data_IF_381011296308
#
_entry.id   IF_381011296308
#
_cell.length_a   1.000
_cell.length_b   1.000
_cell.length_c   1.000
_cell.angle_alpha   90.00
_cell.angle_beta   90.00
_cell.angle_gamma   90.00
#
_symmetry.space_group_name_H-M   'P 1'
#
loop_
_entity.id
_entity.type
_entity.pdbx_description
1 polymer ?
#
# COMPACT_ATOMS: atom_id res chain seq x y z
N UNK A 1 -31.10 8.20 9.14
CA UNK A 1 -29.92 7.19 9.52
C UNK A 1 -28.53 8.15 9.26
N UNK A 2 -27.87 8.38 10.81
CA UNK A 2 -26.67 9.09 9.92
C UNK A 2 -25.07 8.34 9.85
N UNK A 3 -24.62 8.68 9.01
CA UNK A 3 -23.33 8.19 8.42
C UNK A 3 -22.26 8.38 8.44
N UNK A 4 -20.61 7.39 8.61
CA UNK A 4 -19.54 7.71 8.58
C UNK A 4 -19.41 7.47 7.02
N UNK A 5 -18.56 8.46 6.64
CA UNK A 5 -18.14 8.51 5.01
C UNK A 5 -16.88 8.35 4.99
N UNK A 6 -16.01 7.44 4.55
CA UNK A 6 -14.83 6.88 3.84
C UNK A 6 -14.27 7.91 2.88
N UNK A 7 -13.48 9.34 3.22
CA UNK A 7 -13.46 10.35 2.01
C UNK A 7 -12.31 10.15 1.45
N UNK A 8 -12.03 9.41 0.35
CA UNK A 8 -10.38 9.80 -0.75
C UNK A 8 -9.86 10.99 -0.32
N UNK A 9 -8.87 11.72 0.17
CA UNK A 9 -8.29 12.61 -0.24
C UNK A 9 -7.11 13.08 -1.30
N UNK A 10 -6.65 13.97 -1.91
CA UNK A 10 -5.59 14.01 -2.44
C UNK A 10 -4.25 13.46 -2.55
N UNK A 11 -3.85 12.98 -3.26
CA UNK A 11 -1.91 12.64 -2.75
C UNK A 11 -0.69 13.75 -3.74
N UNK A 12 -1.80 14.64 -3.43
CA UNK A 12 -0.02 15.27 -3.75
C UNK A 12 -0.92 16.47 -5.27
N UNK A 13 -2.35 16.56 -5.93
CA UNK A 13 -2.82 17.32 -6.77
C UNK A 13 -4.44 17.49 -6.67
N UNK A 14 -4.78 18.89 -5.89
CA UNK A 14 -5.70 19.25 -5.69
C UNK A 14 -7.61 18.59 -6.55
N UNK A 15 -7.04 18.54 -8.13
CA UNK A 15 -8.03 18.08 -9.55
C UNK A 15 -8.19 16.73 -9.10
N UNK A 16 -7.68 15.70 -8.27
CA UNK A 16 -7.86 14.63 -7.99
C UNK A 16 -8.91 14.32 -6.83
N UNK A 17 -9.33 15.52 -6.20
CA UNK A 17 -10.47 15.14 -5.59
C UNK A 17 -11.77 14.84 -6.25
N UNK A 18 -12.80 13.93 -6.38
CA UNK A 18 -13.45 13.68 -6.64
C UNK A 18 -15.12 14.58 -6.71
N UNK A 19 -15.81 15.03 -7.05
CA UNK A 19 -16.97 16.03 -7.02
C UNK A 19 -17.84 15.42 -6.16
N UNK A 20 -18.03 14.05 -6.30
CA UNK A 20 -18.67 13.66 -4.98
C UNK A 20 -17.97 13.82 -3.46
N UNK A 21 -16.60 13.61 -3.57
CA UNK A 21 -16.08 13.56 -1.85
C UNK A 21 -16.42 15.63 -1.87
N UNK A 22 -15.89 16.49 -2.59
CA UNK A 22 -16.15 17.58 -2.19
C UNK A 22 -17.51 17.99 -1.88
N UNK A 23 -18.49 17.30 -2.54
CA UNK A 23 -20.07 17.23 -1.59
C UNK A 23 -20.28 17.19 -0.48
N UNK A 24 -19.46 15.73 -0.29
CA UNK A 24 -20.07 14.82 0.93
C UNK A 24 -19.43 15.64 1.90
N UNK A 25 -18.54 15.96 2.16
CA UNK A 25 -17.09 17.19 2.90
C UNK A 25 -18.21 18.25 3.19
N UNK A 26 -19.29 18.95 2.27
CA UNK A 26 -19.55 20.31 2.39
C UNK A 26 -21.28 19.70 2.97
N UNK A 27 -21.53 18.93 2.90
CA UNK A 27 -23.04 18.27 3.50
C UNK A 27 -23.03 17.55 5.05
N UNK A 28 -21.79 16.68 5.36
CA UNK A 28 -21.46 16.34 6.86
C UNK A 28 -21.63 17.38 8.01
N UNK A 29 -21.71 17.34 8.53
CA UNK A 29 -22.08 17.95 10.54
C UNK A 29 -20.54 18.02 10.68
N UNK A 30 -19.62 16.83 10.39
CA UNK A 30 -18.01 17.38 11.25
C UNK A 30 -17.22 16.24 10.49
N UNK A 31 -15.92 16.51 10.51
CA UNK A 31 -14.99 16.03 9.73
C UNK A 31 -13.65 15.69 11.23
N UNK A 32 -13.65 13.67 10.60
CA UNK A 32 -12.47 13.32 11.39
C UNK A 32 -11.47 13.23 10.37
N UNK A 33 -10.35 13.81 11.16
CA UNK A 33 -8.86 13.61 10.19
C UNK A 33 -8.02 13.55 11.54
N UNK A 34 -7.03 12.91 10.50
CA UNK A 34 -5.27 12.62 10.99
C UNK A 34 -4.78 13.70 11.86
N UNK A 35 -4.21 14.88 11.13
CA UNK A 35 -3.91 15.66 11.35
C UNK A 35 -4.87 17.14 11.56
N UNK A 36 -5.14 17.54 11.86
CA UNK A 36 -6.35 19.09 11.92
C UNK A 36 -5.79 19.89 11.58
N UNK A 37 -4.44 20.55 11.12
CA UNK A 37 -3.73 21.45 10.35
C UNK A 37 -4.15 20.68 9.01
N UNK A 38 -3.72 19.53 8.49
CA UNK A 38 -3.08 19.40 7.66
C UNK A 38 -5.35 19.47 6.21
N UNK A 39 -5.95 18.83 7.55
CA UNK A 39 -7.61 18.47 7.13
C UNK A 39 -7.83 20.47 7.03
N UNK A 40 -7.52 21.67 7.56
CA UNK A 40 -8.15 22.38 8.17
C UNK A 40 -7.60 23.00 6.95
N UNK A 41 -6.00 22.64 6.00
CA UNK A 41 -5.87 23.14 5.28
C UNK A 41 -6.47 22.71 3.86
N UNK A 42 -6.76 21.27 4.07
CA UNK A 42 -7.98 20.99 3.09
C UNK A 42 -9.06 21.73 2.66
N UNK A 43 -9.58 21.60 3.88
CA UNK A 43 -11.42 22.35 4.27
C UNK A 43 -10.93 23.52 3.20
N UNK A 44 -9.91 24.72 3.22
CA UNK A 44 -9.77 26.13 3.23
C UNK A 44 -9.52 26.26 1.48
N UNK A 45 -8.67 25.28 1.82
CA UNK A 45 -8.53 25.23 -0.34
C UNK A 45 -9.64 24.47 -0.81
N UNK A 46 -10.69 23.98 -0.36
CA UNK A 46 -12.01 23.21 -0.79
C UNK A 46 -13.10 24.82 -0.31
N UNK A 47 -12.72 25.90 -0.02
CA UNK A 47 -13.52 26.78 0.26
C UNK A 47 -14.76 26.30 1.56
N UNK A 48 -14.27 25.64 1.93
CA UNK A 48 -15.19 24.91 3.15
C UNK A 48 -14.75 25.60 4.64
N UNK A 49 -16.06 24.95 5.05
CA UNK A 49 -16.05 25.53 6.28
C UNK A 49 -16.56 24.49 7.75
N UNK A 50 -15.94 23.72 8.01
CA UNK A 50 -16.57 22.41 8.71
C UNK A 50 -15.60 22.17 10.32
N UNK A 51 -16.37 21.72 11.36
CA UNK A 51 -15.81 21.23 12.39
C UNK A 51 -14.53 19.85 12.12
N UNK A 52 -13.31 20.29 12.69
CA UNK A 52 -12.76 18.57 12.53
C UNK A 52 -12.63 18.33 14.08
N UNK A 53 -12.56 17.11 14.04
CA UNK A 53 -11.96 16.54 15.30
C UNK A 53 -10.87 15.14 14.84
N UNK A 54 -9.59 15.44 16.02
CA UNK A 54 -8.57 14.86 15.17
C UNK A 54 -8.59 13.19 15.74
N UNK A 55 -8.25 12.38 14.82
CA UNK A 55 -8.77 10.79 15.18
C UNK A 55 -6.82 10.11 14.27
N UNK A 56 -6.31 9.78 15.01
CA UNK A 56 -5.07 9.50 14.75
C UNK A 56 -4.59 8.02 15.52
N UNK A 57 -3.16 7.27 15.27
CA UNK A 57 -2.96 6.17 15.83
C UNK A 57 -2.96 6.10 17.66
N UNK A 58 -2.38 7.67 17.97
CA UNK A 58 -1.97 7.47 19.68
C UNK A 58 -3.53 7.80 20.25
N UNK A 59 -4.35 8.14 19.54
CA UNK A 59 -6.43 8.56 20.01
C UNK A 59 -7.29 7.63 19.59
N UNK A 60 -6.70 6.84 18.57
CA UNK A 60 -7.97 5.92 17.77
C UNK A 60 -9.11 5.49 18.83
N UNK A 61 -9.02 4.98 19.82
CA UNK A 61 -9.75 4.45 20.87
C UNK A 61 -10.95 5.26 21.60
N UNK A 62 -10.18 6.08 22.38
CA UNK A 62 -10.81 7.20 22.95
C UNK A 62 -11.72 8.09 21.74
N UNK A 63 -10.89 8.34 20.71
CA UNK A 63 -11.76 9.30 19.54
C UNK A 63 -12.80 8.96 18.95
N UNK A 64 -12.46 7.74 18.76
CA UNK A 64 -13.16 6.58 17.59
C UNK A 64 -15.00 6.26 18.55
N UNK A 65 -14.96 6.10 19.66
CA UNK A 65 -16.14 5.92 20.92
C UNK A 65 -16.66 7.65 20.72
N UNK A 66 -15.86 8.58 20.71
CA UNK A 66 -16.94 10.02 20.86
C UNK A 66 -17.36 10.34 19.16
N UNK A 67 -16.54 9.85 18.39
CA UNK A 67 -17.08 10.07 16.95
C UNK A 67 -18.32 9.10 16.43
N UNK A 68 -18.05 7.77 17.03
CA UNK A 68 -19.30 6.85 17.22
C UNK A 68 -20.59 7.42 17.72
N UNK A 69 -20.42 7.60 18.65
CA UNK A 69 -21.55 8.03 19.83
C UNK A 69 -21.95 9.51 19.43
N UNK A 70 -21.73 10.73 18.47
CA UNK A 70 -21.78 11.67 17.73
C UNK A 70 -22.80 11.40 16.53
N UNK A 71 -22.05 10.50 16.03
CA UNK A 71 -23.20 9.81 14.35
C UNK A 71 -24.36 8.71 15.37
N UNK A 72 -24.03 8.30 16.22
CA UNK A 72 -25.16 7.61 16.72
C UNK A 72 -26.29 8.37 17.53
N UNK A 73 -26.05 10.06 17.61
CA UNK A 73 -26.76 10.84 18.31
C UNK A 73 -27.20 11.70 16.76
N UNK A 74 -27.19 11.69 15.61
CA UNK A 74 -27.86 11.79 14.02
C UNK A 74 -26.85 13.01 13.84
N UNK A 75 -25.53 13.05 14.04
CA UNK A 75 -24.61 13.58 13.03
C UNK A 75 -24.06 12.73 12.18
N UNK A 76 -23.87 13.38 10.89
CA UNK A 76 -22.78 12.96 9.33
C UNK A 76 -21.18 12.96 9.95
N UNK A 77 -20.38 11.85 9.47
CA UNK A 77 -19.40 11.95 9.65
C UNK A 77 -18.59 12.43 8.70
N UNK A 78 -17.62 12.64 7.88
CA UNK A 78 -16.37 12.32 7.02
C UNK A 78 -15.20 12.17 7.73
N UNK A 79 -14.46 10.59 7.66
CA UNK A 79 -13.33 10.52 7.62
C UNK A 79 -12.32 10.66 6.53
N UNK A 80 -11.15 11.62 6.80
CA UNK A 80 -10.19 11.45 5.81
C UNK A 80 -9.06 11.18 6.90
N UNK A 81 -8.10 11.54 6.02
CA UNK A 81 -6.75 11.27 6.15
C UNK A 81 -5.61 12.36 5.33
N UNK A 82 -4.54 12.59 6.03
CA UNK A 82 -3.24 13.64 5.24
C UNK A 82 -3.27 13.12 3.89
N UNK A 83 -3.53 12.15 3.52
CA UNK A 83 -3.27 11.85 1.73
C UNK A 83 -3.64 10.44 1.31
N UNK A 84 -4.69 10.66 0.27
CA UNK A 84 -5.04 9.13 0.07
C UNK A 84 -6.62 8.96 0.45
N UNK A 85 -6.27 7.06 0.82
CA UNK A 85 -7.58 6.41 1.09
C UNK A 85 -7.44 6.72 2.51
N UNK A 86 -8.66 6.81 3.66
CA UNK A 86 -8.73 6.24 4.80
C UNK A 86 -8.57 4.99 4.70
N UNK A 87 -7.95 4.32 6.11
CA UNK A 87 -7.76 2.82 6.45
C UNK A 87 -7.31 2.17 5.94
N UNK A 88 -5.88 2.89 4.78
CA UNK A 88 -5.36 2.15 3.95
C UNK A 88 -4.10 2.30 4.28
N UNK A 89 -3.46 1.77 4.91
CA UNK A 89 -1.94 2.02 5.64
C UNK A 89 -2.11 3.36 6.69
N UNK A 90 -3.08 3.91 6.73
CA UNK A 90 -3.49 4.92 7.73
C UNK A 90 -4.94 4.61 8.80
N UNK A 91 -4.76 5.43 9.97
CA UNK A 91 -6.16 5.41 10.62
C UNK A 91 -7.35 4.94 10.33
N UNK A 92 -8.14 4.47 10.76
CA UNK A 92 -9.49 4.20 10.30
C UNK A 92 -10.26 2.71 10.33
N UNK A 93 -9.23 1.87 10.14
CA UNK A 93 -9.89 0.27 10.41
C UNK A 93 -10.56 0.20 11.56
N UNK A 94 -10.18 0.65 12.59
CA UNK A 94 -11.19 0.70 14.00
C UNK A 94 -12.46 1.18 14.08
N UNK A 95 -12.56 2.54 13.14
CA UNK A 95 -13.46 3.38 13.35
C UNK A 95 -14.63 2.21 12.65
N UNK A 96 -13.83 2.24 11.42
CA UNK A 96 -15.35 1.71 10.83
C UNK A 96 -15.73 0.28 11.28
N UNK A 97 -15.04 -0.58 12.21
CA UNK A 97 -15.37 -2.09 12.67
C UNK A 97 -16.06 -1.60 13.79
N UNK A 98 -16.00 -0.28 15.07
CA UNK A 98 -16.75 0.24 15.76
C UNK A 98 -18.21 0.40 15.08
N UNK A 99 -18.02 1.71 14.19
CA UNK A 99 -19.27 2.21 13.19
C UNK A 99 -20.45 1.04 12.87
N UNK A 100 -19.71 -0.26 12.21
CA UNK A 100 -19.90 -1.32 12.20
C UNK A 100 -21.07 -2.57 12.70
N UNK A 101 -19.96 -2.12 14.37
CA UNK A 101 -20.51 -2.96 14.98
C UNK A 101 -21.86 -2.77 15.89
N UNK A 102 -22.05 -0.94 16.00
CA UNK A 102 -22.62 -0.37 16.65
C UNK A 102 -24.07 -0.10 15.67
N UNK A 103 -24.50 -0.66 14.13
CA UNK A 103 -25.20 -0.76 13.07
C UNK A 103 -25.30 0.98 12.49
N UNK A 104 -23.93 1.71 12.61
CA UNK A 104 -23.70 2.55 11.85
C UNK A 104 -23.70 2.39 10.25
N UNK A 105 -24.60 3.17 9.67
CA UNK A 105 -23.77 3.12 8.13
C UNK A 105 -22.11 3.94 7.59
N UNK A 106 -21.87 2.94 6.96
CA UNK A 106 -20.17 3.15 6.29
C UNK A 106 -20.30 3.18 5.37
N UNK A 107 -20.17 4.78 4.48
CA UNK A 107 -19.90 4.63 3.12
C UNK A 107 -18.73 5.04 2.74
N UNK A 108 -18.10 4.38 2.09
CA UNK A 108 -16.72 4.30 0.83
C UNK A 108 -17.74 5.25 0.12
N UNK A 109 -16.29 5.75 -0.66
CA UNK A 109 -16.06 7.00 -1.36
C UNK A 109 -15.09 6.46 -2.85
N UNK A 110 -15.01 6.24 -3.93
CA UNK A 110 -13.66 5.96 -4.64
C UNK A 110 -13.19 7.12 -4.77
N UNK A 111 -11.56 7.39 -5.02
CA UNK A 111 -10.76 8.53 -4.69
C UNK A 111 -9.27 7.75 -5.00
N UNK A 112 -8.19 9.13 -4.26
CA UNK A 112 -6.89 8.97 -5.00
C UNK A 112 -6.41 7.87 -3.78
N UNK A 113 -5.49 6.86 -4.38
CA UNK A 113 -4.67 6.24 -3.81
C UNK A 113 -3.20 5.28 -4.51
N UNK A 114 -2.14 5.76 -3.89
CA UNK A 114 -0.93 5.81 -4.19
C UNK A 114 -0.37 4.46 -4.91
N UNK A 115 -0.68 3.76 -4.14
CA UNK A 115 -1.22 2.17 -4.12
C UNK A 115 -1.27 1.33 -5.80
N UNK A 116 -2.74 1.45 -5.48
CA UNK A 116 -3.25 1.19 -7.28
C UNK A 116 -3.06 2.35 -8.72
N UNK A 117 -2.41 3.41 -8.09
CA UNK A 117 -1.93 4.71 -9.13
C UNK A 117 -1.00 4.73 -9.85
N UNK A 118 0.02 3.29 -8.25
CA UNK A 118 1.94 3.39 -9.27
C UNK A 118 1.95 1.70 -9.59
N UNK A 119 0.64 0.99 -9.17
CA UNK A 119 0.33 -0.27 -10.20
C UNK A 119 -0.08 0.02 -11.37
N UNK A 120 -0.78 0.89 -11.48
CA UNK A 120 -1.42 0.97 -12.85
C UNK A 120 -0.65 2.17 -13.49
N UNK A 121 0.69 2.26 -13.48
CA UNK A 121 2.14 3.02 -14.25
C UNK A 121 2.59 2.09 -14.42
N UNK A 122 3.13 0.98 -13.39
CA UNK A 122 4.35 0.23 -13.39
C UNK A 122 4.73 -0.34 -14.33
N UNK A 123 3.94 -0.80 -15.01
CA UNK A 123 4.04 -2.00 -16.62
C UNK A 123 4.09 -3.23 -16.13
N UNK A 124 3.97 -3.60 -14.76
CA UNK A 124 4.44 -5.31 -13.87
C UNK A 124 2.88 -5.41 -13.91
N UNK A 125 3.03 -6.97 -14.00
CA UNK A 125 1.80 -7.76 -13.94
C UNK A 125 0.61 -7.05 -12.63
N UNK A 126 -0.65 -6.70 -13.08
CA UNK A 126 -1.27 -5.31 -12.64
C UNK A 126 -2.87 -6.51 -12.08
N UNK A 127 -3.16 -7.74 -12.50
CA UNK A 127 -4.25 -8.68 -12.21
C UNK A 127 -4.26 -9.21 -10.60
N UNK A 128 -3.38 -9.67 -10.33
CA UNK A 128 -3.07 -9.77 -8.67
C UNK A 128 -1.61 -9.08 -8.08
N UNK A 129 -2.11 -8.23 -7.19
CA UNK A 129 -1.23 -8.02 -6.41
C UNK A 129 -1.47 -7.96 -5.00
N UNK A 130 -0.10 -7.39 -4.13
CA UNK A 130 -0.52 -7.46 -2.88
C UNK A 130 -0.06 -5.90 -2.17
N UNK A 131 -0.47 -5.71 -1.55
CA UNK A 131 -0.09 -4.15 -0.86
C UNK A 131 0.59 -4.11 0.53
N UNK A 132 1.92 -3.92 0.54
CA UNK A 132 2.22 -4.35 2.08
C UNK A 132 3.01 -2.86 2.58
N UNK A 133 2.42 -2.19 1.99
CA UNK A 133 2.08 -0.60 3.17
C UNK A 133 4.22 -0.60 3.41
N UNK A 134 4.24 0.17 4.24
CA UNK A 134 5.83 0.42 4.83
C UNK A 134 6.11 -0.51 5.87
N UNK A 135 8.02 -0.88 5.72
CA UNK A 135 8.52 -2.00 5.83
C UNK A 135 8.37 -2.09 7.30
N UNK A 136 7.96 -2.96 8.36
CA UNK A 136 8.19 -2.81 9.82
C UNK A 136 9.59 -2.47 10.32
N UNK A 137 9.21 -1.93 11.42
CA UNK A 137 10.96 -1.39 11.75
C UNK A 137 11.81 -2.79 12.31
N UNK A 138 10.61 -3.26 13.23
CA UNK A 138 11.02 -4.54 13.96
C UNK A 138 10.46 -5.97 13.42
N UNK A 139 11.10 -6.87 13.41
CA UNK A 139 10.47 -8.47 12.58
C UNK A 139 10.88 -8.68 11.07
N UNK A 140 11.58 -7.77 10.85
CA UNK A 140 11.57 -7.40 9.27
C UNK A 140 12.14 -8.58 8.78
N UNK A 141 12.79 -9.77 9.17
CA UNK A 141 13.15 -11.00 8.10
C UNK A 141 11.80 -11.70 8.14
N UNK A 142 11.26 -11.89 9.44
CA UNK A 142 9.99 -12.89 9.55
C UNK A 142 9.24 -12.57 8.46
N UNK A 143 8.84 -11.25 8.38
CA UNK A 143 7.95 -10.57 7.53
C UNK A 143 8.50 -10.68 6.04
N UNK A 144 9.61 -10.71 5.80
CA UNK A 144 10.10 -11.39 4.80
C UNK A 144 9.99 -12.59 3.73
N UNK A 145 10.53 -13.36 4.45
CA UNK A 145 10.32 -14.75 4.53
C UNK A 145 9.05 -15.09 3.60
N UNK A 146 8.52 -14.69 3.93
CA UNK A 146 7.24 -15.54 3.04
C UNK A 146 6.32 -15.01 1.74
N UNK A 147 7.44 -13.92 1.99
CA UNK A 147 7.39 -12.67 0.58
C UNK A 147 7.79 -13.07 -0.03
N UNK A 148 9.15 -13.43 0.14
CA UNK A 148 10.40 -14.04 -0.72
C UNK A 148 9.86 -14.89 -2.25
N UNK A 149 8.70 -15.73 -1.75
CA UNK A 149 7.80 -16.77 -2.69
C UNK A 149 6.95 -15.99 -3.33
N UNK A 150 6.40 -14.54 -2.72
CA UNK A 150 5.55 -14.40 -3.29
C UNK A 150 5.14 -14.15 -4.84
N UNK A 151 4.20 -14.34 -5.60
CA UNK A 151 3.92 -14.50 -7.29
C UNK A 151 2.83 -13.39 -7.27
N UNK A 152 2.45 -12.71 -7.11
CA UNK A 152 2.13 -10.92 -7.02
C UNK A 152 2.90 -10.53 -7.21
N UNK A 153 2.41 -9.31 -7.93
CA UNK A 153 2.97 -7.90 -7.42
C UNK A 153 2.64 -7.31 -6.49
N UNK A 154 3.49 -7.12 -5.89
CA UNK A 154 3.95 -6.79 -4.28
C UNK A 154 4.07 -5.07 -4.11
N UNK A 155 3.61 -4.24 -3.52
CA UNK A 155 3.88 -2.54 -3.66
C UNK A 155 4.08 -2.25 -2.20
N UNK A 156 4.95 -1.58 -1.83
CA UNK A 156 5.30 -0.66 -0.78
C UNK A 156 5.46 0.46 -0.92
N UNK A 157 5.53 1.12 0.19
CA UNK A 157 5.74 2.78 0.38
C UNK A 157 7.28 2.98 1.39
N UNK A 158 7.40 4.10 0.62
CA UNK A 158 9.12 4.23 1.55
C UNK A 158 9.19 5.61 1.26
N UNK A 159 9.34 6.44 2.94
CA UNK A 159 9.82 7.59 3.30
C UNK A 159 11.48 8.02 2.54
N UNK A 160 11.27 9.29 2.20
CA UNK A 160 12.92 9.53 1.18
C UNK A 160 13.85 9.37 2.25
N UNK A 161 14.10 9.48 3.19
CA UNK A 161 15.43 8.69 3.94
C UNK A 161 15.10 7.18 3.93
N UNK A 162 14.42 6.59 4.39
CA UNK A 162 14.12 4.95 4.40
C UNK A 162 14.33 4.49 3.01
N UNK A 163 14.54 5.32 1.67
CA UNK A 163 14.40 4.55 0.43
C UNK A 163 15.75 3.78 -0.09
N UNK A 164 16.83 4.18 0.00
CA UNK A 164 17.95 3.33 -0.07
C UNK A 164 18.20 1.92 0.60
N UNK A 165 18.06 1.78 2.06
CA UNK A 165 17.21 0.92 2.60
C UNK A 165 16.66 0.20 2.73
N UNK A 166 15.49 0.55 2.03
CA UNK A 166 13.91 -0.14 1.66
C UNK A 166 14.51 -0.69 0.38
N UNK A 167 15.10 -0.10 -0.71
CA UNK A 167 15.03 -0.89 -1.80
C UNK A 167 16.39 -2.01 -1.37
N UNK A 168 17.39 -2.05 -0.78
CA UNK A 168 18.73 -3.24 -0.52
C UNK A 168 17.82 -4.19 0.38
N UNK A 169 17.01 -3.61 1.35
CA UNK A 169 15.69 -4.80 2.07
C UNK A 169 15.40 -5.57 0.77
N UNK A 170 14.89 -4.99 0.14
CA UNK A 170 13.67 -5.87 -1.19
C UNK A 170 14.63 -6.74 -2.05
N UNK A 171 16.30 -5.98 -2.07
CA UNK A 171 16.97 -6.94 -2.95
C UNK A 171 17.50 -8.24 -2.36
N UNK A 172 17.81 -8.29 -1.22
CA UNK A 172 18.64 -8.93 -0.19
C UNK A 172 17.41 -9.90 -0.21
N UNK A 173 16.11 -9.80 0.07
CA UNK A 173 15.16 -10.53 0.78
C UNK A 173 14.68 -11.44 -1.07
N UNK A 174 14.05 -11.09 -1.94
CA UNK A 174 13.77 -11.33 -2.89
C UNK A 174 15.03 -11.71 -4.39
N UNK A 175 15.94 -10.65 -4.20
CA UNK A 175 17.12 -11.16 -5.26
C UNK A 175 16.38 -10.17 -5.86
N UNK A 176 17.53 -10.12 -7.58
CA UNK A 176 17.48 -8.89 -8.10
C UNK A 176 15.79 -8.81 -9.34
N UNK A 177 14.54 -8.40 -8.36
CA UNK A 177 13.58 -8.19 -9.25
C UNK A 177 13.80 -7.15 -10.25
N UNK A 178 12.73 -7.48 -11.47
CA UNK A 178 12.24 -6.18 -11.65
C UNK A 178 11.19 -5.33 -10.87
N UNK A 179 11.08 -3.85 -10.82
CA UNK A 179 10.72 -2.75 -9.87
C UNK A 179 10.51 -1.95 -10.36
N UNK A 180 9.37 -1.15 -10.31
CA UNK A 180 9.29 0.51 -10.90
C UNK A 180 8.66 1.30 -9.70
N UNK A 181 9.64 2.19 -9.54
CA UNK A 181 9.82 3.43 -8.76
C UNK A 181 9.20 4.66 -8.65
N UNK A 182 8.40 4.82 -8.10
CA UNK A 182 7.11 5.86 -8.64
C UNK A 182 7.65 6.92 -7.45
N UNK A 183 7.99 8.24 -7.75
CA UNK A 183 8.41 9.13 -7.10
C UNK A 183 7.15 10.70 -7.04
N UNK A 184 6.96 10.94 -5.87
CA UNK A 184 5.57 12.34 -6.13
C UNK A 184 5.03 12.27 -7.35
N UNK A 185 3.85 11.08 -7.35
CA UNK A 185 3.27 10.73 -8.00
C UNK A 185 1.72 11.72 -7.51
N UNK A 186 1.32 12.14 -9.10
CA UNK A 186 0.40 13.09 -9.19
C UNK A 186 1.06 14.79 -9.11
N UNK A 187 2.14 15.03 -8.35
CA UNK A 187 2.71 16.23 -8.43
C UNK A 187 3.56 16.67 -9.42
N UNK A 188 4.28 17.73 -8.90
CA UNK A 188 4.58 18.19 -9.95
C UNK A 188 6.16 17.94 -10.73
N UNK A 189 6.63 17.29 -9.67
CA UNK A 189 8.22 16.66 -10.04
C UNK A 189 7.53 15.30 -9.89
N UNK A 190 6.73 14.85 -10.36
CA UNK A 190 6.22 12.66 -10.45
C UNK A 190 7.46 12.08 -11.51
N UNK A 191 7.91 11.35 -11.38
CA UNK A 191 8.69 10.40 -12.18
C UNK A 191 8.19 8.63 -11.75
N UNK A 192 8.24 7.67 -12.93
CA UNK A 192 8.46 6.56 -12.60
C UNK A 192 8.82 6.30 -13.12
N UNK A 193 10.18 5.11 -12.67
CA UNK A 193 11.10 4.33 -13.37
C UNK A 193 10.68 2.93 -13.30
N UNK A 194 10.91 1.98 -14.29
CA UNK A 194 11.14 0.77 -14.37
C UNK A 194 12.07 0.38 -14.43
N UNK A 195 13.33 -0.61 -13.47
CA UNK A 195 14.21 -1.37 -13.70
C UNK A 195 14.69 -2.54 -12.48
N UNK A 196 15.76 -2.91 -12.52
CA UNK A 196 15.84 -3.44 -11.83
C UNK A 196 16.12 -3.16 -10.49
N UNK A 197 15.66 -4.00 -9.49
CA UNK A 197 16.19 -3.22 -8.09
C UNK A 197 17.26 -2.75 -7.63
N UNK A 198 18.97 -3.69 -8.22
CA UNK A 198 20.15 -3.00 -7.95
C UNK A 198 20.30 -1.69 -8.86
N UNK A 199 19.74 -1.61 -10.14
CA UNK A 199 20.03 -0.35 -10.72
C UNK A 199 19.29 0.75 -10.00
N UNK A 200 18.11 0.43 -9.35
CA UNK A 200 17.25 1.61 -8.65
C UNK A 200 17.85 1.83 -7.54
N UNK A 201 18.70 1.42 -6.58
CA UNK A 201 20.14 1.36 -5.53
C UNK A 201 20.98 1.73 -6.49
N UNK A 202 21.78 1.87 -7.56
CA UNK A 202 22.82 2.50 -7.85
C UNK A 202 21.93 3.96 -8.21
N UNK A 203 21.02 4.08 -8.85
CA UNK A 203 20.69 5.57 -8.95
C UNK A 203 20.44 6.55 -8.01
N UNK A 204 20.03 5.75 -6.89
CA UNK A 204 19.69 6.25 -5.81
C UNK A 204 21.01 6.78 -4.49
N UNK A 205 22.04 6.15 -4.77
CA UNK A 205 22.99 6.24 -4.23
C UNK A 205 23.84 7.16 -4.82
N UNK A 206 23.96 7.32 -6.03
CA UNK A 206 24.73 8.37 -6.92
C UNK A 206 23.78 9.76 -7.07
N UNK A 207 22.70 9.89 -6.44
CA UNK A 207 21.92 10.96 -6.28
C UNK A 207 22.21 12.22 -5.42
N UNK A 208 22.09 13.42 -5.68
CA UNK A 208 22.79 14.47 -4.35
C UNK A 208 22.39 14.49 -3.57
N UNK A 209 20.49 13.94 -3.23
CA UNK A 209 19.62 14.03 -2.40
C UNK A 209 18.45 13.19 -2.65
N UNK A 210 17.75 12.55 -1.76
CA UNK A 210 16.76 12.17 -2.43
C UNK A 210 15.81 12.63 -1.31
N UNK A 211 14.66 13.38 -2.29
CA UNK A 211 13.26 14.30 -1.68
C UNK A 211 11.93 13.31 -2.10
N UNK A 212 11.39 13.54 -1.66
CA UNK A 212 10.01 13.56 -1.87
C UNK A 212 9.21 11.89 -1.41
N UNK A 213 8.15 11.55 -1.79
CA UNK A 213 7.73 10.37 -1.48
C UNK A 213 7.79 9.56 -2.25
N UNK A 214 7.81 8.00 -1.92
CA UNK A 214 7.93 7.38 -2.46
C UNK A 214 7.33 5.80 -2.68
N UNK A 215 6.59 5.17 -3.91
CA UNK A 215 5.91 4.00 -3.64
C UNK A 215 6.78 3.29 -4.80
N UNK A 216 7.65 1.46 -4.16
CA UNK A 216 7.80 0.76 -4.86
C UNK A 216 7.17 -0.53 -5.43
N UNK A 217 6.92 -0.45 -6.31
CA UNK A 217 6.21 -1.34 -7.01
C UNK A 217 7.34 -2.43 -7.64
N UNK A 218 7.07 -4.58 -6.78
CA UNK A 218 8.34 -5.14 -6.94
C UNK A 218 7.28 -6.22 -8.06
N UNK A 219 7.95 -6.60 -8.86
CA UNK A 219 7.73 -7.90 -9.21
C UNK A 219 7.57 -9.46 -8.63
N UNK A 220 6.50 -10.07 -9.03
CA UNK A 220 6.29 -10.93 -8.06
C UNK A 220 7.72 -11.91 -8.15
N UNK A 221 7.58 -13.05 -7.36
CA UNK A 221 8.77 -14.26 -7.33
C UNK A 221 8.00 -14.73 -8.88
N UNK A 222 8.94 -15.48 -9.91
CA UNK A 222 8.93 -15.77 -11.04
C UNK A 222 10.04 -16.67 -10.40
N UNK A 223 9.42 -18.56 -10.94
CA UNK A 223 10.32 -19.56 -10.46
C UNK A 223 10.95 -19.75 -11.35
N UNK A 224 12.44 -19.89 -11.05
CA UNK A 224 13.54 -20.07 -12.53
C UNK A 224 14.27 -20.92 -12.47
N UNK A 225 14.31 -21.62 -13.53
CA UNK A 225 14.51 -23.35 -13.46
C UNK A 225 15.82 -23.83 -12.38
N UNK A 226 16.80 -22.46 -12.02
CA UNK A 226 17.69 -22.84 -11.29
C UNK A 226 16.82 -22.99 -9.75
N UNK A 227 15.71 -22.86 -9.65
CA UNK A 227 15.17 -23.21 -8.41
C UNK A 227 14.55 -24.41 -8.47
N UNK A 228 14.48 -25.11 -9.04
CA UNK A 228 13.66 -26.05 -9.62
C UNK A 228 14.83 -27.37 -8.85
N UNK A 229 14.52 -28.43 -8.03
CA UNK A 229 15.47 -29.52 -7.60
C UNK A 229 16.64 -29.92 -8.72
N UNK A 230 16.10 -30.17 -10.16
CA UNK A 230 16.71 -31.12 -10.98
C UNK A 230 17.47 -30.39 -11.46
N UNK A 231 17.77 -28.73 -11.59
CA UNK A 231 18.50 -27.89 -12.16
C UNK A 231 20.09 -28.01 -11.69
N UNK A 232 20.34 -28.86 -12.91
CA UNK A 232 22.26 -29.14 -12.22
C UNK A 232 22.37 -30.56 -12.47
N UNK A 233 21.26 -31.22 -12.78
CA UNK A 233 21.23 -32.77 -12.83
C UNK A 233 21.93 -33.35 -14.08
N UNK A 234 22.39 -34.39 -14.27
CA UNK A 234 22.03 -35.20 -14.84
C UNK A 234 20.60 -36.10 -15.23
N UNK A 235 20.59 -35.80 -16.37
CA UNK A 235 19.34 -37.03 -16.76
C UNK A 235 19.30 -38.55 -15.48
N UNK A 236 20.49 -39.17 -15.73
CA UNK A 236 20.53 -40.33 -14.34
C UNK A 236 20.18 -39.75 -12.88
N UNK A 237 20.91 -38.60 -12.96
CA UNK A 237 20.43 -38.13 -11.73
C UNK A 237 18.91 -37.92 -11.40
N UNK A 238 18.76 -37.38 -12.44
CA UNK A 238 16.73 -37.30 -12.23
C UNK A 238 16.67 -38.33 -12.04
N UNK A 239 16.52 -39.14 -12.89
CA UNK A 239 16.00 -40.14 -12.84
C UNK A 239 16.06 -41.66 -11.32
N UNK A 240 17.47 -41.55 -10.98
CA UNK A 240 17.39 -41.99 -9.29
C UNK A 240 16.44 -40.79 -7.85
N UNK A 241 16.48 -39.59 -8.47
CA UNK A 241 15.80 -39.17 -7.37
C UNK A 241 14.48 -39.57 -7.46
N UNK A 242 13.78 -39.73 -8.53
CA UNK A 242 12.04 -40.86 -8.57
C UNK A 242 11.76 -41.95 -8.16
N UNK A 243 13.80 -42.65 -8.60
CA UNK A 243 13.55 -43.72 -7.80
C UNK A 243 13.67 -44.07 -6.75
N UNK A 244 14.21 -43.07 -6.14
CA UNK A 244 14.72 -43.01 -4.25
C UNK A 244 13.20 -42.76 -3.79
N UNK A 245 12.74 -42.10 -4.60
CA UNK A 245 10.80 -41.89 -3.95
C UNK A 245 9.91 -42.69 -4.44
N UNK A 246 10.92 -44.06 -4.75
CA UNK A 246 9.65 -44.97 -4.82
C UNK A 246 9.07 -45.57 -5.76
N UNK A 247 8.80 -44.25 -7.53
CA UNK A 247 8.50 -44.70 -8.38
C UNK A 247 9.66 -46.27 -9.12
N UNK A 248 8.55 -46.58 -9.94
CA UNK A 248 9.33 -47.82 -10.95
C UNK A 248 10.14 -46.70 -11.82
N UNK A 249 11.26 -47.91 -12.46
CA UNK A 249 11.70 -47.21 -13.50
C UNK A 249 11.23 -46.50 -14.74
N UNK A 250 9.94 -47.33 -15.06
CA UNK A 250 9.26 -46.85 -16.39
C UNK A 250 8.60 -45.66 -15.55
N UNK A 251 8.15 -44.96 -14.44
CA UNK A 251 7.64 -43.92 -14.38
C UNK A 251 8.62 -43.10 -13.80
N UNK A 252 9.36 -43.19 -13.07
CA UNK A 252 10.77 -42.26 -13.16
C UNK A 252 11.69 -41.76 -14.31
N UNK A 253 11.09 -42.83 -15.75
CA UNK A 253 11.55 -41.88 -16.87
C UNK A 253 10.72 -41.17 -17.73
N UNK A 254 9.18 -40.80 -17.33
CA UNK A 254 8.60 -40.25 -17.96
C UNK A 254 8.41 -38.83 -17.17
N UNK A 255 9.26 -38.77 -15.58
CA UNK A 255 9.24 -37.49 -15.18
C UNK A 255 10.20 -36.77 -15.33
#
# INVERSE_FOLDING_TARGET
MSILYIVPTPIGNMEDITLRARRVLSEVDFVACEDSRVGGKLMLLLGLKKPLYAYHEHNKQRAGEVIAERIAAGEDCALITDAGTPAVSDPGEDLVRLCRSRGIEVVPLPGACAAVTALSASGLPSRRFCFEGFLPEDGLKEYLEPLSREKRTMIFYSAPHDLIKTLKTLYDAFGDRNAALCKELTKLNERITQKKLSEHIADCESAESIRGEYVVVVEGYTQRDEDEFWYGMTPEQHVEHYRALGLSDMDALKQ
#
